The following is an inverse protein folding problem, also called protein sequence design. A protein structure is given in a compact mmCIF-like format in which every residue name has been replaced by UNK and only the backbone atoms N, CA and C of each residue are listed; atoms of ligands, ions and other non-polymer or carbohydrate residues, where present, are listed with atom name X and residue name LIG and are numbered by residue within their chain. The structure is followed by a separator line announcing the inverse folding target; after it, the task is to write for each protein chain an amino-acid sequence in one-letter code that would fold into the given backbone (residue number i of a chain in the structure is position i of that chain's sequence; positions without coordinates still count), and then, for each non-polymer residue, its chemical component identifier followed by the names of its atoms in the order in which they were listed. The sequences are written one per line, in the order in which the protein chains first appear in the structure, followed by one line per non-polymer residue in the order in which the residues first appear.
data_IF_122465124784
#
_entry.id   IF_122465124784
#
_cell.length_a   1.000
_cell.length_b   1.000
_cell.length_c   1.000
_cell.angle_alpha   90.00
_cell.angle_beta   90.00
_cell.angle_gamma   90.00
#
_symmetry.space_group_name_H-M   'P 1'
#
loop_
_entity.id
_entity.type
_entity.pdbx_description
1 polymer ?
#
# COMPACT_ATOMS: atom_id res chain seq x y z
N UNK A 1 9.21 -10.40 7.53
CA UNK A 1 8.64 -10.65 6.56
C UNK A 1 7.93 -9.20 5.84
N UNK A 2 8.80 -8.97 4.44
CA UNK A 2 8.09 -7.73 3.92
C UNK A 2 7.04 -7.96 3.21
N UNK A 3 5.98 -7.04 3.37
CA UNK A 3 4.68 -7.15 2.70
C UNK A 3 4.37 -6.04 2.13
N UNK A 4 4.25 -6.04 1.00
CA UNK A 4 3.62 -4.90 0.18
C UNK A 4 2.51 -4.39 0.36
N UNK A 5 1.88 -3.27 0.57
CA UNK A 5 0.71 -2.47 1.44
C UNK A 5 0.08 -1.87 0.29
N UNK A 6 -1.10 -2.16 -0.54
CA UNK A 6 -1.81 -1.49 -1.27
C UNK A 6 -2.22 0.25 -0.53
N UNK A 7 -2.59 1.04 -1.07
CA UNK A 7 -2.63 2.54 -0.88
C UNK A 7 -3.29 3.19 -1.97
N UNK A 8 -4.08 4.44 -2.08
CA UNK A 8 -4.28 5.07 -3.06
C UNK A 8 -3.75 6.41 -3.14
N UNK A 9 -2.65 7.16 -4.31
CA UNK A 9 -2.43 8.21 -4.44
C UNK A 9 -3.65 9.22 -3.99
N UNK A 10 -3.33 10.32 -3.41
CA UNK A 10 -4.20 11.05 -3.26
C UNK A 10 -3.67 12.17 -3.54
N UNK A 11 -2.51 12.43 -3.47
CA UNK A 11 -1.60 14.00 -4.07
C UNK A 11 -0.24 13.11 -4.87
N UNK A 12 -0.33 14.26 -6.00
CA UNK A 12 1.25 14.29 -6.58
C UNK A 12 2.60 15.15 -5.68
N UNK A 13 3.41 15.00 -5.25
CA UNK A 13 4.24 16.18 -4.06
C UNK A 13 5.17 16.63 -5.41
N UNK A 14 6.13 15.73 -5.61
CA UNK A 14 7.03 16.15 -6.95
C UNK A 14 7.45 15.13 -7.72
N UNK A 15 8.31 15.09 -9.07
CA UNK A 15 8.22 14.45 -9.88
C UNK A 15 8.62 12.53 -9.50
N UNK A 16 9.10 12.36 -8.56
CA UNK A 16 9.18 11.37 -7.92
C UNK A 16 8.27 10.85 -6.70
N UNK A 17 7.46 11.45 -6.38
CA UNK A 17 7.06 11.47 -5.14
C UNK A 17 5.56 11.68 -4.86
N UNK A 18 4.73 10.94 -4.10
CA UNK A 18 3.39 11.01 -3.90
C UNK A 18 2.90 11.23 -2.35
N UNK A 19 1.99 11.04 -1.98
CA UNK A 19 0.97 11.29 -0.77
C UNK A 19 0.40 10.38 -1.16
N UNK A 20 0.01 9.04 -0.69
CA UNK A 20 -0.54 7.85 -0.62
C UNK A 20 -1.03 7.60 0.90
N UNK A 21 -2.89 7.73 0.68
CA UNK A 21 -3.37 6.65 1.69
C UNK A 21 -3.65 5.74 1.71
N UNK A 22 -3.45 5.17 2.82
CA UNK A 22 -3.10 3.65 3.30
C UNK A 22 -4.92 3.55 3.96
N UNK A 23 -5.66 4.21 4.16
CA UNK A 23 -7.03 4.07 4.85
C UNK A 23 -7.41 5.05 5.98
N UNK A 24 -6.90 6.27 5.72
CA UNK A 24 -6.68 7.75 6.35
C UNK A 24 -5.42 7.68 7.33
N UNK A 25 -4.56 7.24 6.95
CA UNK A 25 -3.00 7.01 6.96
C UNK A 25 -2.44 7.93 5.65
N UNK A 26 -1.88 8.86 5.74
CA UNK A 26 -1.25 9.12 5.00
C UNK A 26 0.39 9.28 4.81
N UNK A 27 1.31 8.74 3.67
CA UNK A 27 2.72 8.83 4.09
C UNK A 27 3.32 9.35 2.36
N UNK A 28 4.14 9.82 2.36
CA UNK A 28 5.15 10.27 1.17
C UNK A 28 5.72 8.92 0.75
N UNK A 29 5.22 8.46 -0.56
CA UNK A 29 6.05 7.47 -1.29
C UNK A 29 6.72 7.89 -2.32
N UNK A 30 7.91 7.04 -2.22
CA UNK A 30 8.71 7.28 -3.63
C UNK A 30 7.87 6.47 -4.77
N UNK A 31 7.97 7.41 -5.85
CA UNK A 31 7.48 6.67 -7.29
C UNK A 31 8.53 6.43 -8.17
N UNK A 32 9.93 6.04 -8.25
CA UNK A 32 10.91 6.09 -8.81
C UNK A 32 10.93 4.87 -9.50
N UNK A 33 10.36 3.50 -9.12
CA UNK A 33 10.27 2.02 -9.29
C UNK A 33 9.50 2.16 -10.53
N UNK A 34 8.28 3.31 -10.26
CA UNK A 34 7.52 3.12 -11.24
C UNK A 34 7.60 4.08 -12.86
N UNK A 35 8.28 4.53 -13.08
CA UNK A 35 8.78 5.71 -13.80
C UNK A 35 8.37 7.08 -13.79
N UNK A 36 8.09 7.20 -12.05
CA UNK A 36 7.58 8.63 -11.52
C UNK A 36 6.86 9.29 -11.55
N UNK A 37 6.11 10.36 -11.35
CA UNK A 37 5.07 10.84 -11.58
C UNK A 37 4.04 11.16 -12.99
N UNK A 38 5.14 10.87 -13.58
CA UNK A 38 4.25 11.09 -14.93
C UNK A 38 3.77 9.77 -15.42
N UNK A 39 3.92 8.78 -14.87
CA UNK A 39 3.41 7.27 -15.19
C UNK A 39 2.47 6.74 -13.99
N UNK A 40 2.13 7.39 -13.21
CA UNK A 40 1.31 7.90 -12.15
C UNK A 40 -0.32 8.95 -12.34
N UNK A 41 -1.22 8.61 -11.87
CA UNK A 41 -2.45 9.77 -11.40
C UNK A 41 -3.11 9.69 -9.94
N UNK A 42 -3.53 11.13 -9.78
CA UNK A 42 -4.06 10.80 -8.28
C UNK A 42 -5.45 10.23 -8.43
N UNK A 43 -6.29 9.07 -7.76
CA UNK A 43 -6.86 7.94 -7.58
C UNK A 43 -6.38 6.55 -7.96
N UNK A 44 -5.17 6.76 -8.75
CA UNK A 44 -4.16 5.11 -8.72
C UNK A 44 -4.15 4.41 -7.55
N UNK A 45 -4.34 2.87 -7.35
CA UNK A 45 -3.91 2.58 -6.34
C UNK A 45 -2.23 1.73 -6.57
N UNK A 46 -1.59 1.47 -5.58
CA UNK A 46 -0.67 1.49 -6.02
C UNK A 46 -0.39 0.06 -4.57
N UNK A 47 0.78 -0.69 -4.60
CA UNK A 47 1.63 -1.28 -3.85
C UNK A 47 2.66 -0.37 -3.29
N UNK A 48 3.08 -0.65 -2.27
CA UNK A 48 3.88 0.18 -1.64
C UNK A 48 4.60 -0.87 -0.41
N UNK A 49 6.30 -1.17 -0.69
CA UNK A 49 7.10 -1.83 -0.41
C UNK A 49 8.18 -1.01 0.49
N UNK A 50 8.41 -0.49 1.71
CA UNK A 50 9.25 0.42 2.63
C UNK A 50 9.81 1.70 1.87
N UNK A 51 8.15 2.44 1.44
CA UNK A 51 8.13 3.71 1.51
C UNK A 51 8.46 3.88 -0.48
N UNK A 52 8.79 2.92 -1.25
CA UNK A 52 8.77 2.67 -2.67
C UNK A 52 7.40 1.84 -3.54
N UNK A 53 6.47 3.07 -4.13
CA UNK A 53 5.46 2.49 -5.03
C UNK A 53 5.98 1.24 -5.57
N UNK A 54 5.69 0.07 -5.73
CA UNK A 54 6.58 -1.06 -6.81
C UNK A 54 5.73 -1.83 -7.89
N UNK A 55 4.08 -1.04 -7.99
CA UNK A 55 3.23 -1.80 -8.90
C UNK A 55 1.73 -0.52 -8.91
N UNK A 56 1.62 -0.85 -9.86
CA UNK A 56 -0.13 -0.06 -10.28
C UNK A 56 -0.82 -0.75 -10.02
N UNK A 57 -2.13 -1.24 -9.45
CA UNK A 57 -2.89 -2.21 -9.36
C UNK A 57 -4.40 -1.78 -9.33
N UNK A 58 -5.21 -2.30 -9.95
CA UNK A 58 -6.93 -2.31 -9.82
C UNK A 58 -7.16 -1.96 -8.90
N UNK A 59 -8.52 -1.31 -8.76
CA UNK A 59 -9.18 -1.25 -7.90
C UNK A 59 -9.30 -2.11 -7.09
N UNK A 60 -9.73 -3.18 -8.42
CA UNK A 60 -10.04 -4.60 -7.78
C UNK A 60 -9.08 -5.16 -6.92
N UNK A 61 -8.34 -5.43 -7.16
CA UNK A 61 -6.70 -6.05 -6.75
C UNK A 61 -6.47 -5.33 -5.94
N UNK A 62 -6.49 -3.93 -5.81
CA UNK A 62 -5.98 -3.60 -3.90
C UNK A 62 -7.38 -3.65 -2.96
N UNK A 63 -8.54 -4.12 -3.28
CA UNK A 63 -9.21 -4.48 -2.22
C UNK A 63 -9.40 -5.84 -2.03
N UNK A 64 -8.98 -6.65 -3.30
CA UNK A 64 -8.91 -7.97 -2.77
C UNK A 64 -7.46 -8.42 -1.90
N UNK A 65 -6.77 -7.36 -2.10
CA UNK A 65 -5.31 -7.51 -1.14
C UNK A 65 -5.26 -6.76 0.39
N UNK A 66 -5.90 -5.85 0.32
CA UNK A 66 -6.88 -5.47 1.57
C UNK A 66 -7.70 -6.79 2.45
N UNK A 67 -8.56 -7.19 2.05
CA UNK A 67 -8.80 -8.52 2.73
C UNK A 67 -7.92 -9.32 3.10
N UNK A 68 -7.54 -9.81 2.16
CA UNK A 68 -6.17 -10.57 2.50
C UNK A 68 -5.51 -10.91 3.62
N UNK A 69 -5.05 -9.76 3.43
CA UNK A 69 -4.01 -8.57 4.52
C UNK A 69 -4.91 -8.49 6.04
N UNK A 70 -6.04 -8.37 5.97
CA UNK A 70 -6.96 -7.99 7.21
C UNK A 70 -6.86 -9.58 7.54
N UNK A 71 -7.43 -10.45 6.78
CA UNK A 71 -7.76 -12.21 7.50
C UNK A 71 -6.29 -12.39 7.63
N UNK A 72 -5.06 -12.48 7.15
CA UNK A 72 -3.48 -12.75 8.05
C UNK A 72 -3.48 -11.88 9.55
N UNK A 73 -3.87 -10.89 9.12
CA UNK A 73 -3.77 -10.11 10.27
C UNK A 73 -4.61 -10.76 11.67
N UNK A 74 -5.62 -11.16 11.59
CA UNK A 74 -6.46 -11.81 12.09
C UNK A 74 -5.83 -13.20 13.03
N UNK A 75 -5.79 -14.28 11.96
CA UNK A 75 -4.67 -15.25 11.84
C UNK A 75 -3.42 -14.54 12.85
N UNK A 76 -2.69 -13.81 12.53
CA UNK A 76 -1.60 -14.00 13.27
C UNK A 76 -1.75 -13.59 14.58
N UNK A 77 -3.02 -12.86 15.03
CA UNK A 77 -3.18 -11.84 16.55
C UNK A 77 -4.01 -13.31 17.29
N UNK A 78 -4.75 -14.19 16.65
CA UNK A 78 -5.59 -15.42 17.32
C UNK A 78 -4.33 -16.20 17.64
N UNK A 79 -3.41 -16.35 16.80
CA UNK A 79 -2.32 -17.23 17.14
C UNK A 79 -1.56 -16.78 18.38
N UNK A 80 -1.24 -15.69 18.60
CA UNK A 80 -0.52 -14.35 19.69
C UNK A 80 -1.25 -15.27 20.74
N UNK A 81 -2.54 -15.09 20.97
CA UNK A 81 -3.21 -14.83 22.12
C UNK A 81 -3.12 -16.39 22.73
N UNK A 82 -3.25 -17.57 21.92
CA UNK A 82 -2.69 -18.66 22.22
C UNK A 82 -1.70 -18.76 22.40
N UNK A 83 -0.62 -18.36 22.13
CA UNK A 83 0.52 -18.49 22.77
C UNK A 83 1.28 -18.02 24.25
N UNK A 84 0.34 -16.82 24.30
CA UNK A 84 0.27 -15.73 25.58
C UNK A 84 -0.36 -16.67 26.59
N UNK A 85 -1.26 -17.56 26.38
CA UNK A 85 -2.05 -18.34 27.59
C UNK A 85 -1.22 -19.58 27.71
#
# INVERSE_FOLDING_TARGET
MCIAIPGKISKIIDVNKAEVDFGGVFREVNLDLLGGASETAVGDHVLVHVGYAISIITEEEARLTIEAFDELLAANEAFDEQMKG
#
